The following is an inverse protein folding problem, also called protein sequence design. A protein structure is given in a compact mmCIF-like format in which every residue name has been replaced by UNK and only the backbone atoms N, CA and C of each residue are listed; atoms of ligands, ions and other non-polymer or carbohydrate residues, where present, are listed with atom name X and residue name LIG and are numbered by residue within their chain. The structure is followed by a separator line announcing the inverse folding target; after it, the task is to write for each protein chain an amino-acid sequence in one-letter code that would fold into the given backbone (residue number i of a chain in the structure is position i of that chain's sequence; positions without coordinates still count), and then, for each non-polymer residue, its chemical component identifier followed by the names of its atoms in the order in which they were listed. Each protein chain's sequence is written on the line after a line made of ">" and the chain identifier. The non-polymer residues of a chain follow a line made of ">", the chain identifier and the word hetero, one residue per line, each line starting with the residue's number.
data_IF_944729889360
#
_entry.id   IF_944729889360
#
_cell.length_a   1.000
_cell.length_b   1.000
_cell.length_c   1.000
_cell.angle_alpha   90.00
_cell.angle_beta   90.00
_cell.angle_gamma   90.00
#
_symmetry.space_group_name_H-M   'P 1'
#
loop_
_entity.id
_entity.type
_entity.pdbx_description
1 polymer ?
#
# COMPACT_ATOMS: atom_id res chain seq x y z
N UNK A 1 25.07 29.26 17.17
CA UNK A 1 26.50 28.34 17.49
C UNK A 1 25.50 27.04 17.33
N UNK A 2 24.45 26.66 17.89
CA UNK A 2 23.39 25.27 18.00
C UNK A 2 23.06 25.45 16.80
N UNK A 3 22.67 26.22 15.87
CA UNK A 3 22.01 25.53 14.27
C UNK A 3 23.33 25.21 13.35
N UNK A 4 24.28 26.05 13.54
CA UNK A 4 25.71 25.57 12.81
C UNK A 4 26.20 23.96 13.14
N UNK A 5 26.20 23.81 14.83
CA UNK A 5 26.52 22.81 15.31
C UNK A 5 25.03 21.31 14.57
N UNK A 6 24.31 21.40 14.64
CA UNK A 6 23.49 20.75 14.47
C UNK A 6 23.19 20.22 13.08
N UNK A 7 23.86 21.21 12.19
CA UNK A 7 23.64 21.22 10.58
C UNK A 7 25.21 20.21 10.64
N UNK A 8 26.34 20.65 10.92
CA UNK A 8 27.78 19.92 10.73
C UNK A 8 27.25 18.19 11.84
N UNK A 9 26.72 18.46 12.66
CA UNK A 9 26.16 17.03 13.28
C UNK A 9 25.60 16.08 12.38
N UNK A 10 24.64 16.77 11.82
CA UNK A 10 23.46 16.19 11.24
C UNK A 10 23.99 15.59 9.68
N UNK A 11 25.07 16.58 8.91
CA UNK A 11 25.19 16.31 7.42
C UNK A 11 26.22 15.32 7.56
N UNK A 12 27.29 14.93 9.02
CA UNK A 12 28.12 13.95 9.33
C UNK A 12 27.05 12.67 9.85
N UNK A 13 25.70 12.69 10.08
CA UNK A 13 25.18 11.46 10.67
C UNK A 13 25.15 10.67 8.98
N UNK A 14 24.59 11.72 7.96
CA UNK A 14 23.85 11.12 6.86
C UNK A 14 25.13 10.45 5.95
N UNK A 15 26.36 11.32 5.81
CA UNK A 15 27.50 10.69 5.71
C UNK A 15 28.18 9.29 6.27
N UNK A 16 28.29 9.13 7.36
CA UNK A 16 28.81 7.87 8.17
C UNK A 16 27.76 7.10 8.08
N UNK A 17 26.51 7.18 8.08
CA UNK A 17 25.42 6.17 7.44
C UNK A 17 25.69 5.68 6.13
N UNK A 18 25.96 6.23 5.26
CA UNK A 18 26.27 5.96 3.84
C UNK A 18 27.38 5.34 4.08
N UNK A 19 28.96 5.49 4.56
CA UNK A 19 29.66 4.70 4.83
C UNK A 19 29.76 3.49 5.65
N UNK A 20 28.74 3.35 6.43
CA UNK A 20 28.72 2.07 6.78
C UNK A 20 27.63 1.10 5.95
N UNK A 21 26.95 1.73 5.67
CA UNK A 21 25.74 0.91 4.41
C UNK A 21 26.24 0.37 3.41
N UNK A 22 27.49 1.22 2.77
CA UNK A 22 27.66 0.52 1.32
C UNK A 22 28.87 0.46 1.62
N UNK A 23 29.88 0.04 2.88
CA UNK A 23 30.94 -0.84 3.26
C UNK A 23 30.61 -1.91 4.32
N UNK A 24 31.05 -1.78 5.82
CA UNK A 24 30.43 -2.94 6.99
C UNK A 24 29.73 -3.44 6.87
N UNK A 25 28.23 -2.87 6.62
CA UNK A 25 27.31 -3.50 6.42
C UNK A 25 27.20 -4.63 5.45
N UNK A 26 27.73 -4.33 4.10
CA UNK A 26 28.41 -5.53 3.02
C UNK A 26 28.83 -6.71 3.32
N UNK A 27 29.86 -6.21 3.79
CA UNK A 27 30.74 -7.53 4.45
C UNK A 27 30.18 -8.16 5.67
N UNK A 28 29.21 -8.00 6.42
CA UNK A 28 28.67 -8.56 7.44
C UNK A 28 27.78 -9.24 6.91
N UNK A 29 26.38 -8.48 6.08
CA UNK A 29 25.41 -9.43 5.35
C UNK A 29 25.82 -10.84 4.47
N UNK A 30 27.02 -10.08 3.60
CA UNK A 30 27.62 -11.44 2.84
C UNK A 30 28.27 -12.89 3.69
N UNK A 31 28.97 -12.20 4.97
CA UNK A 31 29.45 -13.45 5.67
C UNK A 31 28.42 -14.09 6.63
N UNK A 32 27.12 -13.27 6.78
CA UNK A 32 26.26 -13.88 7.31
C UNK A 32 25.16 -15.01 6.18
N UNK A 33 24.66 -14.39 5.33
CA UNK A 33 24.30 -15.05 4.29
C UNK A 33 24.90 -16.09 3.37
N UNK A 34 26.49 -16.08 3.50
CA UNK A 34 27.12 -17.20 2.87
C UNK A 34 26.49 -18.51 4.09
N UNK A 35 26.01 -18.77 4.79
CA UNK A 35 25.94 -20.12 5.09
C UNK A 35 24.00 -20.46 4.58
N UNK A 36 23.40 -19.59 4.42
CA UNK A 36 22.02 -19.34 3.64
C UNK A 36 22.23 -20.33 1.95
N UNK A 37 22.46 -22.14 2.14
CA UNK A 37 22.60 -22.99 1.63
C UNK A 37 21.59 -23.78 0.93
N UNK A 38 20.23 -23.65 1.44
CA UNK A 38 19.31 -24.01 1.48
C UNK A 38 17.92 -23.43 0.90
N UNK A 39 16.97 -23.71 0.63
CA UNK A 39 15.76 -22.88 0.17
C UNK A 39 14.27 -23.71 0.46
N UNK A 40 13.38 -22.62 1.07
CA UNK A 40 12.07 -23.26 0.99
C UNK A 40 11.61 -22.12 0.53
N UNK A 41 9.93 -22.70 0.40
CA UNK A 41 8.87 -21.96 -0.08
C UNK A 41 8.27 -21.40 1.12
N UNK A 42 8.05 -20.19 0.68
CA UNK A 42 7.33 -19.39 1.92
C UNK A 42 5.99 -19.02 1.05
N UNK A 43 5.11 -18.35 2.42
CA UNK A 43 3.34 -18.25 1.86
C UNK A 43 2.84 -17.28 2.82
N UNK A 44 2.70 -16.22 2.38
CA UNK A 44 2.28 -15.00 3.29
C UNK A 44 0.89 -15.51 3.69
N UNK A 45 0.92 -15.75 5.06
CA UNK A 45 -0.02 -15.78 5.83
C UNK A 45 -0.83 -14.88 6.49
N UNK A 46 0.08 -13.67 7.06
CA UNK A 46 -0.83 -12.61 7.36
C UNK A 46 0.16 -11.40 6.82
N UNK A 47 -0.56 -10.52 6.18
CA UNK A 47 -0.05 -9.19 6.09
C UNK A 47 -1.27 -7.81 5.74
N UNK A 48 -0.57 -6.72 6.13
CA UNK A 48 -0.58 -5.35 6.60
C UNK A 48 0.55 -4.24 6.16
N UNK A 49 -0.92 -3.15 5.72
CA UNK A 49 -0.21 -1.93 5.78
C UNK A 49 0.07 -1.04 7.00
N UNK A 50 1.39 -0.89 7.84
CA UNK A 50 1.59 -0.43 9.01
C UNK A 50 1.69 1.23 8.59
N UNK A 51 0.87 1.77 8.78
CA UNK A 51 0.72 3.19 8.75
C UNK A 51 1.18 4.13 9.95
N UNK A 52 2.40 4.60 9.85
CA UNK A 52 3.09 5.81 11.23
C UNK A 52 2.97 7.07 11.07
N UNK A 53 2.36 7.63 11.89
CA UNK A 53 2.71 9.33 11.94
C UNK A 53 2.38 9.87 13.53
N UNK A 54 2.87 10.74 14.12
CA UNK A 54 2.72 11.23 15.44
C UNK A 54 1.75 12.62 15.26
N UNK A 55 0.69 11.78 15.77
CA UNK A 55 -0.79 13.29 15.73
C UNK A 55 -0.38 14.63 16.73
N UNK A 56 0.58 14.48 17.74
CA UNK A 56 0.33 15.62 17.58
C UNK A 56 1.93 16.95 16.98
N UNK A 57 2.36 15.97 15.84
CA UNK A 57 3.12 17.09 15.36
C UNK A 57 2.43 17.77 14.05
N UNK A 58 1.64 16.44 13.58
CA UNK A 58 0.49 17.07 12.88
C UNK A 58 -0.64 18.11 13.24
N UNK A 59 -1.18 18.12 14.10
CA UNK A 59 -2.00 19.18 14.87
C UNK A 59 -3.31 19.30 14.09
N UNK A 60 -4.23 19.87 14.95
CA UNK A 60 -5.54 19.53 14.06
C UNK A 60 -6.25 19.86 13.15
N UNK A 61 -5.44 20.20 12.16
CA UNK A 61 -5.51 20.73 10.62
C UNK A 61 -4.89 20.33 9.97
N UNK A 62 -3.86 19.62 10.39
CA UNK A 62 -2.20 19.40 9.32
C UNK A 62 -2.72 18.40 7.99
N UNK A 63 -1.91 18.50 7.12
CA UNK A 63 -1.88 17.47 6.09
C UNK A 63 -0.91 15.94 6.60
N UNK A 64 -1.69 15.29 7.60
CA UNK A 64 -1.14 14.24 7.82
C UNK A 64 -0.76 13.00 6.76
N UNK A 65 -1.30 13.16 5.93
CA UNK A 65 -0.34 12.18 4.61
C UNK A 65 1.01 12.58 4.23
N UNK A 66 1.32 14.08 4.41
CA UNK A 66 2.93 14.27 4.14
C UNK A 66 3.70 13.84 5.22
N UNK A 67 3.35 13.77 6.88
CA UNK A 67 3.99 13.11 7.87
C UNK A 67 4.29 12.01 7.96
N UNK A 68 2.83 11.07 7.23
CA UNK A 68 3.01 9.73 7.33
C UNK A 68 3.56 8.49 6.39
N UNK A 69 4.17 7.87 7.18
CA UNK A 69 5.02 6.47 6.49
C UNK A 69 4.23 5.44 6.40
N UNK A 70 4.10 4.78 5.63
CA UNK A 70 3.59 3.26 5.23
C UNK A 70 4.59 2.47 4.86
N UNK A 71 4.41 1.60 5.35
CA UNK A 71 5.49 0.29 5.32
C UNK A 71 4.73 -1.09 4.85
N UNK A 72 4.65 -1.90 4.07
CA UNK A 72 4.25 -3.41 3.89
C UNK A 72 4.91 -3.99 4.77
N UNK A 73 3.94 -5.04 5.81
CA UNK A 73 4.31 -6.16 6.58
C UNK A 73 3.46 -7.45 6.39
N UNK A 74 4.37 -8.36 6.20
CA UNK A 74 4.02 -9.64 5.96
C UNK A 74 4.36 -10.71 6.83
N UNK A 75 3.44 -11.78 7.38
CA UNK A 75 4.17 -13.25 8.20
C UNK A 75 3.84 -14.12 7.13
N UNK A 76 5.27 -14.63 7.15
CA UNK A 76 5.41 -15.37 6.06
C UNK A 76 5.19 -17.16 7.00
N UNK A 77 5.19 -17.62 6.32
CA UNK A 77 4.93 -19.59 6.96
C UNK A 77 6.10 -20.28 5.53
N UNK A 78 6.38 -20.85 6.29
CA UNK A 78 7.55 -21.69 5.71
C UNK A 78 7.45 -23.57 6.43
N UNK A 79 7.62 -23.88 5.37
CA UNK A 79 7.99 -25.81 6.06
C UNK A 79 9.08 -26.91 5.17
N UNK A 80 9.76 -27.41 6.28
CA UNK A 80 10.85 -28.14 5.55
C UNK A 80 11.03 -29.08 6.59
N UNK A 81 12.45 -30.25 6.76
CA UNK A 81 12.68 -31.12 7.27
C UNK A 81 13.01 -30.71 8.66
N UNK A 82 12.13 -29.73 9.33
CA UNK A 82 12.57 -29.59 10.99
C UNK A 82 11.24 -29.74 11.48
N UNK A 83 9.95 -29.97 10.84
CA UNK A 83 8.94 -30.63 11.82
C UNK A 83 7.54 -29.46 10.96
N UNK A 84 7.14 -28.60 12.42
CA UNK A 84 6.49 -28.14 12.17
C UNK A 84 6.91 -26.65 11.49
N UNK A 85 5.44 -25.83 10.94
CA UNK A 85 5.69 -24.76 9.69
C UNK A 85 6.37 -23.72 11.04
N UNK A 86 7.32 -22.92 10.38
CA UNK A 86 8.18 -21.79 10.64
C UNK A 86 7.59 -20.83 10.57
N UNK A 87 7.87 -19.34 11.13
CA UNK A 87 6.93 -18.48 10.83
C UNK A 87 7.63 -17.02 10.91
N UNK A 88 7.77 -15.88 10.24
CA UNK A 88 8.65 -15.24 10.19
C UNK A 88 8.04 -13.55 9.39
N UNK A 89 8.30 -12.77 10.05
CA UNK A 89 8.13 -11.47 9.49
C UNK A 89 8.86 -10.88 8.89
N UNK A 90 8.44 -9.90 7.78
CA UNK A 90 9.20 -9.03 6.86
C UNK A 90 8.52 -7.81 6.49
N UNK A 91 9.07 -6.95 6.92
CA UNK A 91 8.96 -5.86 6.62
C UNK A 91 9.29 -4.63 5.60
N UNK A 92 8.76 -4.34 4.95
CA UNK A 92 9.73 -4.22 3.48
C UNK A 92 10.06 -2.21 3.09
N UNK A 93 10.15 -1.72 2.26
CA UNK A 93 10.37 0.11 2.59
C UNK A 93 9.19 1.15 3.05
N UNK A 94 9.99 1.68 3.73
CA UNK A 94 9.15 2.50 4.47
C UNK A 94 8.83 4.01 3.09
N UNK A 95 8.14 3.97 2.83
CA UNK A 95 7.31 4.83 2.16
C UNK A 95 6.60 6.32 2.35
N UNK A 96 6.61 7.12 1.65
CA UNK A 96 5.63 8.54 2.24
C UNK A 96 4.47 7.70 2.04
N UNK A 97 3.40 7.82 2.89
CA UNK A 97 1.86 7.60 2.41
C UNK A 97 1.28 8.95 1.51
N UNK A 98 0.98 8.81 0.64
CA UNK A 98 0.23 9.20 -0.35
C UNK A 98 -1.44 9.40 -0.95
N UNK A 99 -1.71 9.88 -1.19
CA UNK A 99 -3.05 10.30 -2.02
C UNK A 99 -3.45 8.61 -3.74
N UNK A 100 -2.27 8.91 -3.82
CA UNK A 100 -1.68 7.32 -5.13
C UNK A 100 -1.78 6.57 -4.78
N UNK A 101 -1.11 6.25 -3.34
CA UNK A 101 -1.12 4.50 -2.66
C UNK A 101 -2.35 3.88 -2.98
N UNK A 102 -2.37 3.03 -3.66
CA UNK A 102 -3.87 2.09 -3.78
C UNK A 102 -3.08 0.70 -2.56
N UNK A 103 -3.79 0.15 -2.20
CA UNK A 103 -3.53 -1.12 -1.32
C UNK A 103 -3.40 -2.21 -2.42
N UNK A 104 -4.46 -2.34 -3.34
CA UNK A 104 -4.40 -3.45 -4.64
C UNK A 104 -3.43 -2.94 -5.30
N UNK A 105 -2.30 -1.87 -5.72
CA UNK A 105 -1.23 -1.78 -6.40
C UNK A 105 0.05 -2.31 -5.48
N UNK A 106 -0.52 -2.39 -4.30
CA UNK A 106 0.74 -3.05 -3.67
C UNK A 106 1.36 -4.87 -4.05
N UNK A 107 2.37 -5.26 -4.67
CA UNK A 107 2.70 -6.18 -4.73
C UNK A 107 4.40 -6.50 -4.52
N UNK A 108 4.45 -5.73 -3.93
CA UNK A 108 6.32 -5.59 -3.19
C UNK A 108 6.51 -5.25 -2.08
N UNK A 109 7.24 -5.59 -1.05
CA UNK A 109 7.62 -5.55 0.13
C UNK A 109 9.06 -4.41 0.08
N UNK A 110 9.83 -5.02 -1.43
CA UNK A 110 11.08 -4.15 -1.59
C UNK A 110 11.50 -4.70 -2.85
N UNK A 111 12.42 -4.50 -3.30
CA UNK A 111 13.03 -5.47 -5.01
C UNK A 111 13.50 -6.58 -4.46
N UNK A 112 12.53 -7.80 -5.53
CA UNK A 112 12.46 -9.17 -5.73
C UNK A 112 12.34 -9.24 -4.62
N UNK A 113 11.02 -8.96 -3.62
CA UNK A 113 10.16 -9.55 -2.82
C UNK A 113 8.95 -9.19 -2.84
N UNK A 114 8.29 -10.03 -2.59
CA UNK A 114 7.10 -9.93 -3.53
C UNK A 114 6.12 -9.66 -2.23
N UNK A 115 5.60 -9.10 -2.47
CA UNK A 115 3.96 -8.59 -1.15
C UNK A 115 2.62 -9.09 -1.88
N UNK A 116 1.89 -9.28 -0.85
CA UNK A 116 0.27 -10.44 -1.42
C UNK A 116 -0.32 -10.29 -0.04
N UNK A 117 -1.73 -9.87 -0.31
CA UNK A 117 -2.87 -10.20 0.38
C UNK A 117 -3.36 -11.75 0.71
N UNK A 118 -3.59 -11.77 2.39
CA UNK A 118 -4.57 -12.87 2.75
C UNK A 118 -6.14 -12.85 2.22
N UNK A 119 -5.94 -14.11 1.40
CA UNK A 119 -7.72 -14.29 0.91
C UNK A 119 -8.51 -15.10 1.83
N UNK A 120 -9.67 -15.04 1.56
CA UNK A 120 -10.90 -15.36 2.13
C UNK A 120 -10.86 -16.95 1.46
N UNK A 121 -11.79 -17.57 1.57
CA UNK A 121 -12.35 -18.90 1.71
C UNK A 121 -13.00 -18.43 -0.31
N UNK A 122 -13.49 -17.77 -0.83
CA UNK A 122 -14.32 -16.94 -1.18
C UNK A 122 -12.96 -16.80 -2.75
N UNK A 123 -11.63 -16.66 -2.17
CA UNK A 123 -10.77 -16.45 -2.73
C UNK A 123 -10.18 -14.94 -3.52
N UNK A 124 -11.34 -13.86 -2.47
CA UNK A 124 -10.38 -12.38 -2.74
C UNK A 124 -9.89 -11.93 -1.83
N UNK A 125 -8.93 -11.55 -2.01
CA UNK A 125 -8.27 -10.44 -1.11
C UNK A 125 -8.39 -9.70 0.38
N UNK A 126 -8.04 -9.72 0.92
CA UNK A 126 -8.32 -8.83 2.43
C UNK A 126 -6.98 -7.87 2.52
N UNK A 127 -7.31 -6.60 1.92
CA UNK A 127 -6.58 -5.47 2.26
C UNK A 127 -6.70 -4.78 3.70
N UNK A 128 -5.45 -4.97 4.64
CA UNK A 128 -5.28 -4.50 5.83
C UNK A 128 -4.49 -3.27 6.03
N UNK A 129 -4.83 -2.53 6.75
CA UNK A 129 -4.13 -1.07 7.47
C UNK A 129 -4.53 -1.16 9.03
N UNK A 130 -2.62 -1.16 9.38
CA UNK A 130 -2.70 -1.06 11.00
C UNK A 130 -1.92 0.47 11.15
N UNK A 131 -2.88 0.58 12.61
CA UNK A 131 -1.96 2.07 13.24
C UNK A 131 -1.77 1.61 14.57
N UNK A 132 -1.00 2.87 15.33
CA UNK A 132 -0.97 2.99 16.88
C UNK A 132 -2.80 3.37 16.80
N UNK A 133 -2.72 2.97 18.42
CA UNK A 133 -4.20 3.12 18.65
C UNK A 133 -4.44 5.17 18.86
N UNK A 134 -3.44 5.81 19.23
CA UNK A 134 -3.67 6.91 18.59
C UNK A 134 -3.93 7.63 17.66
N UNK A 135 -2.91 6.95 17.07
CA UNK A 135 -3.12 7.50 15.30
C UNK A 135 -4.93 7.37 14.82
N UNK A 136 -4.86 6.22 15.14
CA UNK A 136 -6.58 5.44 14.41
C UNK A 136 -7.29 6.73 15.30
N UNK A 137 -7.39 6.91 16.66
CA UNK A 137 -8.70 7.85 17.02
C UNK A 137 -8.57 8.58 16.97
N UNK A 138 -7.54 9.79 16.59
CA UNK A 138 -6.95 11.43 15.75
C UNK A 138 -7.81 11.10 14.62
N UNK A 139 -7.33 10.10 13.55
CA UNK A 139 -8.22 9.93 12.45
C UNK A 139 -9.57 10.32 12.61
N UNK A 140 -10.21 9.25 13.37
CA UNK A 140 -11.40 9.25 13.63
C UNK A 140 -12.35 10.54 14.23
N UNK A 141 -11.51 11.29 15.18
CA UNK A 141 -11.98 12.29 15.62
C UNK A 141 -11.63 13.81 14.46
N UNK A 142 -10.65 13.96 13.85
CA UNK A 142 -10.09 14.97 13.09
C UNK A 142 -11.23 15.05 12.21
N UNK A 143 -11.51 16.61 12.03
CA UNK A 143 -12.75 16.65 10.27
C UNK A 143 -11.45 17.08 9.38
N UNK A 144 -12.44 16.20 8.52
CA UNK A 144 -11.65 17.19 6.96
C UNK A 144 -11.41 18.51 6.98
N UNK A 145 -10.40 18.79 6.14
CA UNK A 145 -10.43 20.45 6.12
C UNK A 145 -11.24 20.92 5.11
N UNK A 146 -11.66 22.09 5.40
CA UNK A 146 -13.01 23.24 4.94
C UNK A 146 -13.22 23.01 3.62
N UNK A 147 -12.15 22.94 2.47
CA UNK A 147 -12.62 22.85 0.83
C UNK A 147 -13.66 21.76 0.52
N UNK A 148 -13.43 20.59 1.58
CA UNK A 148 -14.47 19.58 0.43
C UNK A 148 -15.48 19.19 2.13
N UNK A 149 -16.34 20.26 2.29
CA UNK A 149 -17.79 20.09 2.58
C UNK A 149 -18.84 20.35 1.97
N UNK A 150 -18.96 18.78 1.15
CA UNK A 150 -20.17 18.78 0.33
C UNK A 150 -21.07 17.79 1.54
N UNK A 151 -21.97 17.82 1.46
CA UNK A 151 -23.08 17.35 2.37
C UNK A 151 -23.14 15.86 2.48
N UNK A 152 -22.53 14.92 1.65
CA UNK A 152 -22.35 13.82 1.49
C UNK A 152 -21.03 13.51 1.88
N UNK A 153 -20.13 14.47 1.99
CA UNK A 153 -18.40 14.08 2.19
C UNK A 153 -18.23 13.76 3.46
N UNK A 154 -17.84 12.30 3.89
CA UNK A 154 -17.05 11.85 4.80
C UNK A 154 -16.66 13.40 6.52
N UNK A 155 -16.84 13.08 7.66
CA UNK A 155 -16.99 13.99 8.50
C UNK A 155 -15.77 13.93 9.34
N UNK A 156 -14.75 13.08 8.70
CA UNK A 156 -13.85 12.33 9.53
C UNK A 156 -12.87 12.40 8.35
N UNK A 157 -11.08 12.68 9.05
CA UNK A 157 -9.64 11.96 8.25
C UNK A 157 -9.98 10.57 7.94
N UNK A 158 -10.67 9.41 9.06
CA UNK A 158 -10.83 8.09 9.12
C UNK A 158 -11.81 8.13 7.90
N UNK A 159 -12.93 8.37 7.76
CA UNK A 159 -14.25 8.39 6.92
C UNK A 159 -13.65 8.60 5.07
N UNK A 160 -12.18 9.24 5.02
CA UNK A 160 -11.90 9.65 3.38
C UNK A 160 -11.06 8.96 3.96
N UNK A 161 -10.43 8.30 4.65
CA UNK A 161 -8.91 7.02 4.17
C UNK A 161 -10.28 6.13 3.82
N UNK A 162 -10.82 5.54 4.86
CA UNK A 162 -11.81 4.57 4.06
C UNK A 162 -12.51 4.23 3.15
N UNK A 163 -13.26 5.88 2.73
CA UNK A 163 -13.73 6.06 1.13
C UNK A 163 -12.48 6.11 0.30
N UNK A 164 -11.40 6.46 0.46
CA UNK A 164 -10.38 6.46 -0.86
C UNK A 164 -9.76 4.95 -0.59
N UNK A 165 -9.42 4.23 -0.08
CA UNK A 165 -8.64 2.80 0.26
C UNK A 165 -9.73 1.57 -0.12
N UNK A 166 -11.04 1.78 0.24
CA UNK A 166 -11.90 0.79 -0.10
C UNK A 166 -12.59 0.65 -1.28
N UNK A 167 -11.54 -0.44 -1.98
CA UNK A 167 -11.90 -0.46 -4.05
C UNK A 167 -11.79 -1.77 -4.11
N UNK A 168 -13.25 -2.41 -3.76
CA UNK A 168 -13.59 -3.42 -3.87
C UNK A 168 -13.55 -4.49 -5.43
N UNK A 169 -14.13 -3.85 -5.89
CA UNK A 169 -13.66 -3.92 -7.57
C UNK A 169 -12.23 -4.11 -7.92
N UNK A 170 -11.42 -3.04 -7.72
CA UNK A 170 -10.01 -3.46 -8.33
C UNK A 170 -9.37 -4.41 -7.54
N UNK A 171 -9.85 -4.79 -6.22
CA UNK A 171 -8.89 -6.02 -5.24
C UNK A 171 -10.01 -6.95 -5.64
N UNK A 172 -11.03 -7.38 -6.03
CA UNK A 172 -11.68 -8.48 -6.77
C UNK A 172 -11.20 -8.91 -7.92
N UNK A 173 -10.66 -8.09 -8.98
CA UNK A 173 -10.51 -8.23 -10.30
C UNK A 173 -9.04 -8.95 -10.33
N UNK A 174 -7.98 -7.58 -9.42
CA UNK A 174 -7.11 -8.89 -9.09
C UNK A 174 -6.68 -10.07 -8.44
N UNK A 175 -7.61 -9.97 -7.66
CA UNK A 175 -7.62 -11.89 -6.34
C UNK A 175 -7.74 -12.51 -7.49
N UNK A 176 -8.99 -12.29 -7.94
CA UNK A 176 -9.27 -13.39 -9.61
C UNK A 176 -8.12 -13.67 -10.59
N UNK A 177 -7.15 -12.63 -11.42
CA UNK A 177 -6.52 -12.23 -12.39
C UNK A 177 -4.93 -12.94 -11.51
N UNK A 178 -4.98 -12.71 -10.36
CA UNK A 178 -3.49 -13.12 -9.96
C UNK A 178 -3.47 -14.37 -9.08
N UNK A 179 -2.92 -15.70 -9.10
CA UNK A 179 -2.66 -16.53 -7.95
C UNK A 179 -2.26 -16.35 -6.63
N UNK A 180 -2.48 -16.49 -5.39
CA UNK A 180 -1.69 -16.42 -4.33
C UNK A 180 -0.28 -16.72 -4.51
N UNK A 181 0.77 -15.54 -4.11
CA UNK A 181 2.08 -15.99 -4.61
C UNK A 181 2.96 -16.69 -3.41
N UNK A 182 3.54 -17.63 -3.40
CA UNK A 182 4.45 -18.25 -3.16
C UNK A 182 6.06 -18.12 -3.61
N UNK A 183 7.17 -17.83 -2.76
CA UNK A 183 8.67 -17.24 -3.02
C UNK A 183 9.58 -18.04 -1.93
N UNK A 184 10.55 -18.03 -2.78
CA UNK A 184 12.21 -19.15 -2.39
C UNK A 184 12.46 -18.48 -0.97
N UNK A 185 11.87 -18.73 0.19
CA UNK A 185 13.00 -18.22 1.00
C UNK A 185 14.60 -19.22 1.40
N UNK A 186 15.51 -17.98 1.41
CA UNK A 186 16.97 -18.73 1.33
C UNK A 186 17.20 -18.99 2.98
N UNK A 187 18.30 -19.93 3.77
CA UNK A 187 18.09 -20.41 4.78
C UNK A 187 19.20 -21.16 5.50
N UNK A 188 19.74 -21.05 6.45
CA UNK A 188 20.60 -21.94 6.42
C UNK A 188 20.06 -23.50 7.38
N UNK A 189 20.59 -24.79 6.64
CA UNK A 189 20.09 -25.34 7.37
C UNK A 189 20.45 -25.74 9.05
N UNK A 190 21.32 -25.30 9.48
CA UNK A 190 21.67 -25.85 10.61
C UNK A 190 20.82 -24.62 11.85
N UNK A 191 19.98 -23.47 11.13
CA UNK A 191 19.55 -22.73 12.01
C UNK A 191 18.29 -22.03 11.02
N UNK A 192 17.45 -23.04 10.62
CA UNK A 192 16.42 -22.61 10.05
C UNK A 192 15.33 -21.21 10.66
N UNK A 193 15.14 -21.21 11.72
CA UNK A 193 14.49 -19.89 11.69
C UNK A 193 14.82 -18.74 11.39
N UNK A 194 16.18 -18.65 10.77
CA UNK A 194 16.52 -17.19 10.40
C UNK A 194 16.15 -16.85 9.02
N UNK A 195 15.53 -17.95 8.20
CA UNK A 195 15.01 -17.72 7.23
C UNK A 195 14.97 -15.67 6.38
N UNK A 196 15.17 -15.89 5.04
CA UNK A 196 15.50 -14.20 4.14
C UNK A 196 14.87 -14.76 3.06
N UNK A 197 14.35 -13.51 2.61
CA UNK A 197 13.68 -13.71 0.38
C UNK A 197 14.76 -13.85 0.17
N UNK A 198 14.97 -15.01 -0.89
CA UNK A 198 15.94 -15.70 -2.03
C UNK A 198 17.05 -14.51 -2.15
N UNK A 199 15.39 -13.52 -3.38
CA UNK A 199 16.42 -12.24 -4.13
C UNK A 199 16.21 -11.23 -3.10
N UNK A 200 16.25 -11.02 -1.87
CA UNK A 200 17.18 -10.12 -0.84
C UNK A 200 18.52 -10.76 -0.70
N UNK A 201 18.71 -12.03 -0.46
CA UNK A 201 19.86 -12.45 0.02
C UNK A 201 20.74 -12.81 -1.71
N UNK A 202 20.05 -13.14 -2.21
CA UNK A 202 21.14 -12.95 -3.66
C UNK A 202 21.53 -11.75 -3.89
N UNK A 203 21.03 -10.87 -4.12
CA UNK A 203 21.20 -9.72 -3.87
C UNK A 203 22.12 -8.90 -3.30
N UNK A 204 22.35 -9.16 -2.21
CA UNK A 204 23.51 -9.40 -0.73
C UNK A 204 24.35 -9.70 -1.26
N UNK A 205 24.76 -11.00 -1.71
CA UNK A 205 25.97 -12.11 -2.22
C UNK A 205 26.42 -11.23 -3.41
N UNK A 206 25.22 -10.99 -4.55
CA UNK A 206 26.34 -10.37 -5.66
C UNK A 206 27.16 -8.95 -5.83
N UNK A 207 26.28 -7.80 -4.48
CA UNK A 207 26.62 -6.44 -4.60
C UNK A 207 27.83 -6.33 -4.31
N UNK A 208 28.87 -7.32 -4.32
CA UNK A 208 30.63 -7.37 -3.85
C UNK A 208 31.00 -6.79 -3.08
N UNK A 209 32.37 -6.61 -2.59
CA UNK A 209 32.70 -5.59 -1.43
C UNK A 209 33.42 -4.58 -2.34
N UNK A 210 32.70 -2.78 -2.66
CA UNK A 210 33.11 -2.02 -3.26
C UNK A 210 33.72 -1.19 -1.90
N UNK A 211 34.19 -1.68 -1.09
CA UNK A 211 34.63 -0.79 0.24
C UNK A 211 35.20 0.94 0.02
N UNK A 212 36.12 0.59 -1.27
CA UNK A 212 36.41 1.96 -1.50
C UNK A 212 35.43 2.85 -1.68
N UNK A 213 34.31 2.34 -2.22
CA UNK A 213 32.79 4.13 -2.24
C UNK A 213 32.75 4.32 -1.16
N UNK A 214 32.56 3.26 0.21
CA UNK A 214 32.42 4.08 1.88
C UNK A 214 33.52 4.30 2.06
N UNK A 215 34.64 4.92 1.36
CA UNK A 215 35.99 5.49 2.60
C UNK A 215 35.20 7.05 1.95
N UNK A 216 35.28 7.19 0.95
CA UNK A 216 34.88 9.30 0.62
C UNK A 216 33.51 9.62 1.55
N UNK A 217 32.34 9.06 1.53
CA UNK A 217 31.38 9.35 2.80
C UNK A 217 32.26 9.06 4.33
N UNK A 218 32.96 8.14 4.69
CA UNK A 218 33.94 8.24 5.72
C UNK A 218 34.35 9.21 6.16
N UNK A 219 35.36 9.70 5.22
CA UNK A 219 35.93 11.25 5.60
C UNK A 219 34.95 12.46 5.72
N UNK A 220 34.67 12.19 4.46
CA UNK A 220 33.37 13.59 4.91
C UNK A 220 32.95 13.75 5.55
N UNK A 221 32.13 12.34 6.34
CA UNK A 221 31.07 12.71 7.74
C UNK A 221 32.23 12.65 8.73
N UNK A 222 33.45 11.56 8.88
CA UNK A 222 34.15 12.58 10.13
C UNK A 222 34.69 12.93 10.39
N UNK A 223 35.10 14.08 9.28
CA UNK A 223 35.81 15.59 9.57
C UNK A 223 34.20 16.59 9.53
N UNK A 224 33.10 16.43 9.37
CA UNK A 224 31.99 17.15 9.77
C UNK A 224 31.72 16.96 11.22
N UNK A 225 31.59 16.01 11.40
CA UNK A 225 31.77 15.39 12.96
C UNK A 225 31.90 16.04 14.17
N UNK A 226 33.98 16.26 13.18
CA UNK A 226 34.81 16.51 14.45
C UNK A 226 34.47 18.17 14.70
N UNK A 227 34.37 18.93 13.29
CA UNK A 227 33.75 20.31 13.51
C UNK A 227 32.79 20.71 13.78
N UNK A 228 31.55 19.74 13.47
CA UNK A 228 30.63 19.68 14.46
C UNK A 228 30.56 19.54 16.03
N UNK A 229 31.47 19.27 16.59
CA UNK A 229 31.60 18.54 17.92
C UNK A 229 32.82 20.18 18.19
N UNK A 230 33.22 19.92 17.51
CA UNK A 230 34.08 21.86 18.21
C UNK A 230 33.80 22.69 18.18
N UNK A 231 32.36 23.28 17.18
CA UNK A 231 31.32 23.69 17.11
C UNK A 231 30.71 24.15 18.67
N UNK A 232 29.91 22.77 19.01
CA UNK A 232 28.90 22.33 20.28
C UNK A 232 29.93 21.83 21.44
N UNK A 233 31.24 21.82 21.53
CA UNK A 233 31.65 21.67 23.09
C UNK A 233 33.02 22.68 22.96
N UNK A 234 33.45 23.81 22.45
CA UNK A 234 34.34 24.53 22.16
C UNK A 234 35.98 24.25 23.53
N UNK A 235 35.20 24.36 24.13
CA UNK A 235 36.40 24.16 25.42
C UNK A 235 36.62 22.90 25.78
N UNK A 236 36.23 21.64 25.16
CA UNK A 236 36.56 20.48 25.47
C UNK A 236 38.39 19.59 25.35
N UNK A 237 38.75 19.30 25.80
CA UNK A 237 40.44 18.61 25.78
C UNK A 237 40.42 17.72 24.65
N UNK A 238 41.65 18.05 23.69
CA UNK A 238 41.61 17.50 22.58
C UNK A 238 41.05 15.64 22.36
N UNK A 239 42.39 15.17 23.65
CA UNK A 239 41.82 13.29 23.42
C UNK A 239 40.31 13.17 23.81
N UNK A 240 39.58 13.99 24.66
CA UNK A 240 38.19 14.04 24.92
C UNK A 240 37.32 14.36 23.64
N UNK A 241 37.78 14.89 22.44
CA UNK A 241 37.29 15.42 20.80
C UNK A 241 37.19 14.02 20.46
N UNK A 242 38.89 13.38 20.71
CA UNK A 242 38.81 12.36 19.29
C UNK A 242 37.52 11.03 20.09
N UNK A 243 38.15 11.04 21.55
CA UNK A 243 37.00 10.42 22.25
C UNK A 243 35.62 10.40 21.26
N UNK A 244 35.38 11.41 21.55
CA UNK A 244 33.40 11.92 21.18
C UNK A 244 33.67 11.39 19.79
N UNK A 245 34.70 11.61 18.80
CA UNK A 245 34.25 11.98 17.86
C UNK A 245 34.42 9.78 17.43
N UNK A 246 35.18 8.81 18.00
CA UNK A 246 35.37 7.76 17.74
C UNK A 246 34.07 6.71 18.39
N UNK A 247 33.49 7.36 19.85
CA UNK A 247 32.57 6.59 20.27
C UNK A 247 31.31 6.58 19.81
N UNK A 248 30.83 7.56 18.94
CA UNK A 248 29.51 7.46 18.29
C UNK A 248 29.48 6.63 17.18
N UNK A 249 30.96 6.20 16.21
CA UNK A 249 30.89 5.92 15.45
C UNK A 249 30.72 4.14 15.67
N UNK A 250 30.67 3.51 17.03
CA UNK A 250 30.35 2.37 17.62
C UNK A 250 28.59 2.18 17.19
N UNK A 251 28.06 3.02 17.67
CA UNK A 251 26.67 3.50 17.34
C UNK A 251 25.94 3.43 16.07
N UNK A 252 26.49 3.02 14.49
CA UNK A 252 26.83 3.87 14.14
C UNK A 252 25.34 2.73 13.15
N UNK A 253 25.10 1.66 13.93
CA UNK A 253 23.87 0.54 13.67
C UNK A 253 22.31 0.90 14.09
N UNK A 254 22.98 2.03 15.03
CA UNK A 254 21.47 2.22 15.44
C UNK A 254 21.34 3.40 15.21
N UNK A 255 21.82 4.77 14.49
CA UNK A 255 21.62 6.03 14.04
C UNK A 255 20.20 6.39 13.73
N UNK A 256 19.86 5.94 12.90
CA UNK A 256 18.52 5.86 12.36
C UNK A 256 17.48 5.96 13.49
N UNK A 257 17.70 5.58 14.55
CA UNK A 257 16.52 5.54 15.35
C UNK A 257 17.01 6.72 16.68
N UNK A 258 18.18 6.56 17.15
CA UNK A 258 18.84 7.31 18.31
C UNK A 258 18.89 8.76 17.94
N UNK A 259 19.55 8.78 16.18
CA UNK A 259 20.26 10.25 16.46
C UNK A 259 19.22 11.38 16.16
N UNK A 260 18.23 11.46 15.05
CA UNK A 260 17.35 12.02 15.12
C UNK A 260 16.80 12.91 16.49
N UNK A 261 16.31 11.94 17.50
CA UNK A 261 15.53 12.03 18.76
C UNK A 261 17.13 13.02 19.28
N UNK A 262 18.40 12.92 19.41
CA UNK A 262 19.36 13.51 20.27
C UNK A 262 19.50 15.01 19.20
N UNK A 263 19.39 14.76 18.38
CA UNK A 263 19.87 15.98 17.36
C UNK A 263 18.50 16.85 17.47
N UNK A 264 17.12 16.14 17.38
CA UNK A 264 15.77 17.17 18.18
C UNK A 264 16.53 18.01 19.49
N UNK A 265 17.06 17.73 20.59
CA UNK A 265 17.39 18.29 21.83
C UNK A 265 18.09 19.36 21.52
N UNK A 266 18.99 19.41 20.47
CA UNK A 266 19.08 20.90 19.78
C UNK A 266 18.88 22.01 19.07
N UNK A 267 18.51 21.32 17.90
CA UNK A 267 17.34 22.02 17.04
C UNK A 267 16.65 20.47 16.55
N UNK A 268 15.23 21.23 16.46
CA UNK A 268 14.18 20.32 16.05
C UNK A 268 14.06 20.43 14.29
N UNK A 269 14.00 21.18 13.74
CA UNK A 269 13.62 21.38 11.86
C UNK A 269 15.11 20.62 11.57
N UNK A 270 16.14 20.80 12.20
CA UNK A 270 17.50 20.11 11.45
C UNK A 270 17.56 18.52 11.55
N UNK A 271 16.82 18.39 12.87
CA UNK A 271 16.72 17.17 13.34
C UNK A 271 15.24 16.04 12.40
N UNK A 272 14.40 16.59 12.15
CA UNK A 272 13.29 16.37 11.35
C UNK A 272 14.35 16.21 9.82
N UNK A 273 15.02 17.10 8.93
CA UNK A 273 15.24 16.83 7.55
C UNK A 273 16.33 15.83 8.05
N UNK A 274 17.21 15.73 8.49
CA UNK A 274 17.89 14.33 8.70
C UNK A 274 17.77 13.52 9.44
N UNK A 275 16.72 13.31 9.93
CA UNK A 275 15.24 12.19 10.22
C UNK A 275 15.37 11.64 8.82
N UNK A 276 14.59 12.34 7.89
CA UNK A 276 13.95 12.05 7.18
C UNK A 276 14.83 11.96 5.19
N UNK A 277 16.41 12.10 5.71
CA UNK A 277 17.73 11.97 5.32
C UNK A 277 18.22 10.68 5.17
N UNK A 278 18.17 10.33 6.56
CA UNK A 278 18.46 8.87 7.02
C UNK A 278 17.56 7.91 6.64
N UNK A 279 16.52 8.00 6.54
CA UNK A 279 15.20 7.03 6.26
C UNK A 279 15.39 7.10 4.72
N UNK A 280 15.53 8.41 4.06
CA UNK A 280 15.55 8.20 2.90
C UNK A 280 16.44 6.84 2.17
N UNK A 281 18.16 7.20 3.26
CA UNK A 281 18.99 6.38 2.78
C UNK A 281 18.56 4.42 3.21
N UNK A 282 17.80 4.25 4.15
CA UNK A 282 17.58 3.02 4.86
C UNK A 282 16.11 2.88 3.76
N UNK A 283 15.80 3.41 3.27
CA UNK A 283 14.42 3.11 2.05
C UNK A 283 14.98 2.25 0.71
N UNK A 284 15.86 2.56 0.13
CA UNK A 284 16.33 1.84 -0.47
C UNK A 284 16.23 0.22 -0.48
N UNK A 285 17.01 -0.01 0.81
CA UNK A 285 17.64 -1.20 0.75
C UNK A 285 16.68 -2.41 1.79
N UNK A 286 16.24 -1.25 2.85
CA UNK A 286 15.94 -2.46 3.68
C UNK A 286 14.53 -3.47 3.79
N UNK A 287 14.99 -4.76 4.04
CA UNK A 287 14.12 -5.54 4.69
C UNK A 287 14.07 -5.79 6.20
N UNK A 288 13.30 -5.78 6.91
CA UNK A 288 13.56 -5.65 8.78
C UNK A 288 12.92 -7.07 8.32
N UNK A 289 13.50 -7.89 9.45
CA UNK A 289 12.68 -9.44 9.40
C UNK A 289 12.97 -9.47 11.14
N UNK A 290 12.10 -10.07 11.37
CA UNK A 290 11.88 -10.15 12.79
C UNK A 290 10.92 -11.41 13.44
N UNK A 291 10.20 -11.24 14.47
CA UNK A 291 9.03 -12.20 14.99
C UNK A 291 7.84 -11.91 14.76
N UNK A 292 7.18 -13.00 14.28
CA UNK A 292 5.75 -11.90 14.03
C UNK A 292 4.79 -10.70 14.87
N UNK A 293 5.22 -11.15 16.30
CA UNK A 293 4.80 -10.34 17.02
C UNK A 293 5.77 -8.64 17.50
N UNK A 294 6.65 -8.94 16.71
CA UNK A 294 7.82 -7.35 16.49
C UNK A 294 8.15 -6.86 15.76
N UNK A 295 6.96 -7.86 14.50
CA UNK A 295 7.19 -6.75 13.77
C UNK A 295 6.20 -5.29 13.49
N UNK A 296 6.18 -4.31 13.24
CA UNK A 296 5.53 -2.96 12.77
C UNK A 296 4.66 -3.05 12.77
N UNK A 297 3.73 -2.27 13.91
CA UNK A 297 2.46 -2.16 13.84
C UNK A 297 1.57 -3.68 14.11
N UNK A 298 2.35 -4.67 14.41
CA UNK A 298 1.84 -5.88 14.47
C UNK A 298 0.68 -6.19 15.83
N UNK A 299 0.80 -5.25 16.71
CA UNK A 299 -0.43 -5.28 17.45
C UNK A 299 -1.41 -3.89 17.17
N UNK A 300 -0.98 -3.35 16.43
CA UNK A 300 -2.04 -2.13 15.87
C UNK A 300 -3.40 -2.15 15.77
N UNK A 301 -4.19 -1.42 16.03
CA UNK A 301 -5.23 -1.68 15.28
C UNK A 301 -5.63 -1.61 14.04
N UNK A 302 -6.72 -2.79 13.39
CA UNK A 302 -6.55 -2.82 11.85
C UNK A 302 -7.67 -2.12 11.32
N UNK A 303 -7.85 -1.78 10.42
CA UNK A 303 -9.15 -1.87 9.18
C UNK A 303 -8.84 -2.18 8.47
N UNK A 304 -10.10 -3.17 8.06
CA UNK A 304 -9.60 -4.09 6.87
C UNK A 304 -10.49 -3.89 5.50
N UNK A 305 -10.62 -4.33 4.52
CA UNK A 305 -11.26 -4.08 3.54
C UNK A 305 -11.73 -5.39 2.50
N UNK A 306 -12.82 -6.31 2.96
CA UNK A 306 -13.31 -6.84 2.26
C UNK A 306 -14.25 -7.32 1.12
N UNK A 307 -14.29 -7.29 0.16
CA UNK A 307 -14.39 -7.26 -1.30
C UNK A 307 -16.41 -6.78 -0.88
N UNK A 308 -17.01 -7.85 0.34
CA UNK A 308 -18.33 -7.78 0.52
C UNK A 308 -18.80 -7.03 1.62
N UNK A 309 -17.91 -7.07 2.55
CA UNK A 309 -17.89 -6.43 3.47
C UNK A 309 -17.63 -4.67 3.78
N UNK A 310 -18.38 -4.08 4.96
CA UNK A 310 -18.22 -2.84 5.30
C UNK A 310 -19.00 -2.00 4.95
N UNK A 311 -18.64 -1.04 3.78
CA UNK A 311 -19.45 -0.24 3.05
C UNK A 311 -20.80 -0.81 1.90
N UNK A 312 -20.13 -2.13 1.18
CA UNK A 312 -20.39 -2.87 0.27
C UNK A 312 -21.26 -4.05 0.59
N UNK A 313 -21.57 -4.48 2.20
CA UNK A 313 -22.34 -5.34 2.77
C UNK A 313 -23.46 -5.17 1.82
N UNK A 314 -24.29 -4.48 1.64
CA UNK A 314 -25.64 -4.22 1.13
C UNK A 314 -25.71 -4.46 -0.72
N UNK A 315 -24.32 -4.37 -1.32
CA UNK A 315 -24.73 -5.05 -2.08
C UNK A 315 -23.43 -5.82 -2.98
N UNK A 316 -22.37 -6.07 -2.69
CA UNK A 316 -21.01 -6.86 -3.24
C UNK A 316 -21.56 -8.26 -1.82
N UNK A 317 -22.05 -7.58 -0.89
CA UNK A 317 -22.14 -8.87 0.25
C UNK A 317 -23.00 -9.73 0.49
N UNK A 318 -24.18 -8.91 -0.36
CA UNK A 318 -26.01 -9.97 -0.69
C UNK A 318 -25.51 -11.18 -1.85
N UNK A 319 -24.22 -10.71 -2.46
CA UNK A 319 -23.93 -11.81 -3.74
C UNK A 319 -22.89 -13.42 -3.15
N UNK A 320 -23.26 -14.21 -3.87
CA UNK A 320 -22.06 -15.32 -3.88
C UNK A 320 -21.02 -15.52 -4.75
N UNK A 321 -20.07 -15.25 -4.77
CA UNK A 321 -18.76 -15.54 -5.16
C UNK A 321 -18.12 -16.62 -4.87
N UNK A 322 -17.93 -17.45 -6.08
CA UNK A 322 -17.15 -18.95 -5.73
C UNK A 322 -15.74 -18.50 -6.12
N UNK A 323 -14.89 -18.78 -5.65
CA UNK A 323 -13.44 -19.24 -5.76
C UNK A 323 -13.31 -20.02 -7.40
N UNK A 324 -12.71 -19.57 -8.39
CA UNK A 324 -12.51 -20.13 -9.71
C UNK A 324 -11.25 -21.19 -9.46
N UNK A 325 -11.90 -22.33 -10.19
CA UNK A 325 -11.19 -23.20 -10.57
C UNK A 325 -9.92 -23.11 -10.97
N UNK A 326 -9.48 -21.68 -11.98
CA UNK A 326 -8.22 -21.29 -12.29
C UNK A 326 -8.31 -19.67 -12.08
N UNK A 327 -7.48 -19.57 -12.06
CA UNK A 327 -7.03 -17.86 -12.38
C UNK A 327 -7.51 -17.54 -13.75
N UNK A 328 -8.24 -16.11 -13.61
CA UNK A 328 -8.20 -15.66 -14.98
C UNK A 328 -6.77 -15.28 -15.95
N UNK A 329 -6.53 -15.21 -16.82
CA UNK A 329 -5.33 -14.78 -17.43
C UNK A 329 -5.05 -13.42 -17.45
N UNK A 330 -5.87 -12.37 -17.12
CA UNK A 330 -5.72 -10.87 -17.11
C UNK A 330 -6.73 -10.75 -16.52
N UNK A 331 -6.80 -8.97 -16.24
CA UNK A 331 -7.69 -8.46 -15.57
C UNK A 331 -9.34 -8.25 -16.44
N UNK A 332 -8.85 -8.27 -17.26
CA UNK A 332 -10.53 -8.23 -18.23
C UNK A 332 -11.50 -9.75 -18.87
N UNK A 333 -10.27 -11.04 -18.22
CA UNK A 333 -11.05 -11.88 -18.12
C UNK A 333 -11.68 -11.81 -16.42
N UNK A 334 -11.03 -11.45 -15.95
CA UNK A 334 -11.68 -11.74 -14.50
C UNK A 334 -12.67 -10.75 -14.34
N UNK A 335 -12.82 -9.39 -14.82
CA UNK A 335 -13.78 -8.82 -14.34
C UNK A 335 -15.21 -9.05 -15.13
N UNK A 336 -15.17 -9.96 -16.36
CA UNK A 336 -16.28 -10.18 -17.54
C UNK A 336 -16.30 -11.30 -16.37
N UNK A 337 -16.02 -12.36 -16.00
CA UNK A 337 -16.15 -13.33 -14.81
C UNK A 337 -16.92 -13.16 -13.51
N UNK A 338 -16.55 -12.06 -13.35
CA UNK A 338 -17.36 -11.09 -11.95
C UNK A 338 -18.32 -10.84 -12.94
N UNK A 339 -18.57 -9.80 -13.52
CA UNK A 339 -20.13 -9.36 -14.35
C UNK A 339 -20.84 -10.55 -14.46
N UNK A 340 -20.31 -11.48 -15.17
CA UNK A 340 -20.82 -13.12 -15.19
C UNK A 340 -21.34 -13.74 -14.49
N UNK A 341 -21.12 -13.68 -13.42
CA UNK A 341 -21.28 -14.04 -11.81
C UNK A 341 -22.32 -13.59 -10.81
N UNK A 342 -22.44 -12.02 -11.55
CA UNK A 342 -23.29 -10.58 -10.75
C UNK A 342 -24.91 -11.05 -11.55
N UNK A 343 -24.58 -10.94 -12.61
CA UNK A 343 -25.72 -10.54 -13.73
C UNK A 343 -27.13 -11.95 -13.22
N UNK A 344 -26.64 -13.29 -13.53
CA UNK A 344 -27.85 -13.97 -13.28
C UNK A 344 -28.11 -14.05 -11.49
N UNK A 345 -27.72 -13.44 -10.46
CA UNK A 345 -28.05 -13.56 -9.58
C UNK A 345 -29.04 -12.23 -8.84
N UNK A 346 -28.62 -11.46 -9.55
CA UNK A 346 -29.53 -10.09 -9.36
C UNK A 346 -30.77 -10.18 -10.05
N UNK A 347 -30.45 -10.98 -11.17
CA UNK A 347 -32.30 -11.39 -12.35
C UNK A 347 -32.85 -12.11 -11.24
N UNK A 348 -32.06 -13.09 -10.50
CA UNK A 348 -32.92 -14.17 -9.40
C UNK A 348 -33.34 -13.18 -8.25
N UNK A 349 -32.88 -12.14 -7.72
CA UNK A 349 -33.35 -11.08 -7.05
C UNK A 349 -34.99 -11.32 -6.87
N UNK A 350 -35.94 -10.88 -6.00
CA UNK A 350 -37.04 -10.39 -5.91
C UNK A 350 -37.59 -9.08 -6.58
N UNK A 351 -38.40 -8.20 -6.83
CA UNK A 351 -38.65 -6.84 -7.49
C UNK A 351 -38.02 -5.95 -6.67
N UNK A 352 -38.40 -6.11 -5.94
CA UNK A 352 -38.31 -4.98 -4.28
C UNK A 352 -36.53 -5.17 -3.97
N UNK A 353 -36.25 -6.66 -4.19
CA UNK A 353 -34.71 -6.19 -3.76
C UNK A 353 -33.42 -5.84 -4.83
N UNK A 354 -33.90 -5.99 -6.08
CA UNK A 354 -33.47 -5.30 -7.30
C UNK A 354 -33.57 -3.42 -7.35
N UNK A 355 -34.50 -3.02 -6.66
CA UNK A 355 -34.94 -1.91 -6.82
C UNK A 355 -33.90 -1.67 -5.13
N UNK A 356 -34.09 -2.21 -4.25
CA UNK A 356 -32.60 -1.74 -3.38
C UNK A 356 -31.66 -2.03 -3.95
N UNK A 357 -31.20 -3.00 -4.14
CA UNK A 357 -29.88 -2.55 -4.91
C UNK A 357 -29.42 -1.71 -5.94
N UNK A 358 -30.30 -1.28 -6.72
CA UNK A 358 -29.69 0.21 -7.82
C UNK A 358 -29.93 1.12 -7.16
N UNK A 359 -30.30 1.23 -6.19
CA UNK A 359 -31.04 2.80 -5.08
C UNK A 359 -29.96 2.71 -4.16
N UNK A 360 -29.37 1.61 -3.39
CA UNK A 360 -28.14 1.78 -3.01
C UNK A 360 -26.78 2.18 -3.56
N UNK A 361 -26.58 1.56 -4.78
CA UNK A 361 -25.52 1.65 -5.89
C UNK A 361 -25.40 3.10 -5.63
N UNK A 362 -26.94 3.54 -6.57
CA UNK A 362 -26.59 5.08 -6.57
C UNK A 362 -26.21 6.24 -5.44
N UNK A 363 -27.04 5.50 -4.38
CA UNK A 363 -26.75 6.37 -2.46
C UNK A 363 -24.91 6.09 -2.30
N UNK A 364 -24.43 4.88 -3.09
CA UNK A 364 -22.84 4.74 -2.57
C UNK A 364 -22.07 5.41 -3.76
N UNK A 365 -22.84 5.68 -4.94
CA UNK A 365 -22.16 6.46 -5.65
C UNK A 365 -21.85 8.59 -5.47
N UNK A 366 -23.26 8.30 -4.48
CA UNK A 366 -23.48 10.29 -4.31
C UNK A 366 -22.70 10.30 -2.92
N UNK A 367 -22.02 9.02 -2.26
CA UNK A 367 -21.19 9.30 -1.01
C UNK A 367 -19.86 8.69 -1.57
N UNK A 368 -19.55 9.25 -2.70
CA UNK A 368 -17.98 9.29 -3.33
C UNK A 368 -17.48 7.93 -3.34
N UNK A 369 -18.29 6.74 -3.56
CA UNK A 369 -17.99 5.03 -2.92
C UNK A 369 -18.33 4.32 -4.40
N UNK A 370 -17.48 4.34 -5.65
CA UNK A 370 -17.76 3.70 -6.77
C UNK A 370 -17.22 2.08 -6.95
N UNK A 371 -16.72 1.75 -5.69
CA UNK A 371 -16.38 0.17 -5.70
C UNK A 371 -17.00 -0.88 -6.14
N UNK A 372 -18.14 -1.14 -6.26
CA UNK A 372 -19.06 -2.14 -6.53
C UNK A 372 -20.03 -2.01 -7.87
N UNK A 373 -20.25 -0.26 -8.67
CA UNK A 373 -21.59 -0.53 -10.04
C UNK A 373 -20.77 -0.61 -11.00
N UNK A 374 -19.57 -1.20 -11.17
CA UNK A 374 -19.35 -1.58 -12.55
C UNK A 374 -19.48 -3.03 -12.49
N UNK A 375 -19.79 -3.98 -11.65
CA UNK A 375 -20.40 -5.21 -11.42
C UNK A 375 -20.93 -5.61 -12.15
N UNK A 376 -22.36 -4.60 -12.00
CA UNK A 376 -24.20 -4.31 -11.71
C UNK A 376 -24.26 -3.61 -12.93
N UNK A 377 -22.95 -2.86 -13.94
CA UNK A 377 -23.97 -2.60 -14.96
C UNK A 377 -24.87 -3.60 -16.65
N UNK A 378 -24.43 -4.32 -16.24
CA UNK A 378 -24.46 -5.62 -17.25
C UNK A 378 -26.16 -5.90 -16.58
N UNK A 379 -26.43 -6.05 -15.35
CA UNK A 379 -27.73 -6.26 -14.73
C UNK A 379 -28.58 -5.32 -14.78
N UNK A 380 -28.41 -3.95 -14.83
CA UNK A 380 -28.58 -2.51 -14.26
C UNK A 380 -29.50 -2.29 -16.40
N UNK A 381 -28.65 -2.55 -16.85
CA UNK A 381 -28.97 -2.83 -18.63
C UNK A 381 -30.19 -3.61 -18.92
N UNK A 382 -29.68 -5.09 -18.70
CA UNK A 382 -30.96 -6.18 -18.91
C UNK A 382 -32.53 -5.47 -17.82
N UNK A 383 -32.07 -5.12 -16.70
CA UNK A 383 -33.14 -4.70 -16.06
C UNK A 383 -34.12 -3.98 -16.96
N UNK A 384 -33.67 -2.72 -17.58
CA UNK A 384 -33.94 -1.52 -18.72
C UNK A 384 -34.39 -2.13 -19.69
N UNK A 385 -34.13 -3.04 -20.16
CA UNK A 385 -34.31 -3.30 -21.48
C UNK A 385 -35.14 -4.86 -21.66
N UNK A 386 -35.56 -5.41 -20.65
CA UNK A 386 -36.55 -6.19 -20.15
C UNK A 386 -38.17 -5.71 -19.99
N UNK A 387 -38.73 -5.60 -20.90
CA UNK A 387 -40.35 -4.97 -21.00
C UNK A 387 -41.25 -6.24 -20.05
N UNK A 388 -40.36 -7.08 -19.18
CA UNK A 388 -41.21 -7.80 -18.55
C UNK A 388 -40.87 -7.58 -17.23
N UNK A 389 -39.80 -6.45 -17.23
CA UNK A 389 -39.41 -6.36 -15.64
C UNK A 389 -40.33 -5.65 -15.21
N UNK A 390 -40.73 -5.35 -13.79
CA UNK A 390 -41.65 -4.08 -13.09
C UNK A 390 -41.13 -2.79 -13.31
N UNK A 391 -42.18 -1.96 -13.84
CA UNK A 391 -41.77 -0.47 -13.88
C UNK A 391 -40.74 -0.30 -12.90
N UNK A 392 -41.18 -0.31 -11.59
CA UNK A 392 -40.16 0.35 -10.30
C UNK A 392 -38.58 -0.08 -10.63
N UNK A 393 -38.26 -1.99 -10.68
CA UNK A 393 -37.18 -2.30 -11.08
C UNK A 393 -36.31 -1.35 -12.44
N UNK A 394 -37.17 -1.17 -13.63
CA UNK A 394 -36.71 -0.56 -14.35
C UNK A 394 -36.62 1.08 -14.33
N UNK A 395 -37.17 1.80 -13.70
CA UNK A 395 -37.29 3.11 -12.75
C UNK A 395 -35.94 2.87 -12.08
N UNK A 396 -35.42 1.95 -11.21
CA UNK A 396 -34.42 2.38 -10.40
C UNK A 396 -33.03 1.95 -11.11
N UNK A 397 -33.17 0.70 -11.82
CA UNK A 397 -32.26 0.67 -12.94
C UNK A 397 -31.53 1.26 -13.58
N UNK A 398 -32.61 2.16 -14.30
CA UNK A 398 -32.47 3.60 -14.82
C UNK A 398 -31.56 4.80 -14.71
N UNK A 399 -32.07 5.24 -13.37
CA UNK A 399 -31.60 5.66 -12.49
C UNK A 399 -30.56 5.56 -11.83
N UNK A 400 -29.93 4.56 -11.64
CA UNK A 400 -28.71 4.08 -11.15
C UNK A 400 -28.08 4.17 -12.68
N UNK A 401 -28.50 3.57 -13.85
CA UNK A 401 -27.35 3.96 -14.83
C UNK A 401 -27.20 5.31 -15.19
N UNK A 402 -27.79 6.14 -15.24
CA UNK A 402 -28.24 7.89 -15.54
C UNK A 402 -27.24 8.45 -14.68
N UNK A 403 -27.36 8.12 -13.24
CA UNK A 403 -26.34 8.49 -11.99
C UNK A 403 -24.96 8.13 -12.38
N UNK A 404 -24.64 6.84 -12.97
CA UNK A 404 -23.38 6.13 -13.10
C UNK A 404 -22.54 7.01 -13.92
N UNK A 405 -23.13 7.20 -14.84
CA UNK A 405 -22.54 7.94 -16.39
C UNK A 405 -22.68 9.50 -16.05
N UNK A 406 -22.86 9.98 -14.92
CA UNK A 406 -23.09 11.30 -15.11
C UNK A 406 -21.36 11.82 -13.56
N UNK A 407 -20.91 12.99 -14.05
CA UNK A 407 -19.52 13.59 -13.13
C UNK A 407 -20.27 13.47 -11.62
N UNK A 408 -19.43 12.80 -10.63
CA UNK A 408 -17.97 12.64 -10.92
C UNK A 408 -18.05 11.09 -11.57
N UNK A 409 -17.48 10.67 -12.80
CA UNK A 409 -17.59 9.46 -13.38
C UNK A 409 -16.27 8.65 -12.61
N UNK A 410 -16.68 7.25 -12.51
CA UNK A 410 -14.62 6.55 -12.89
C UNK A 410 -14.43 6.06 -14.37
N UNK A 411 -13.93 6.71 -14.67
CA UNK A 411 -13.19 6.33 -16.16
C UNK A 411 -12.28 5.66 -16.22
N UNK A 412 -12.14 4.49 -17.27
CA UNK A 412 -11.82 3.83 -17.38
C UNK A 412 -10.21 4.14 -17.80
N UNK A 413 -9.09 4.15 -17.02
CA UNK A 413 -7.69 4.14 -17.69
C UNK A 413 -6.68 2.91 -18.26
N UNK A 414 -5.99 3.31 -19.23
CA UNK A 414 -4.93 2.19 -19.60
C UNK A 414 -4.43 1.18 -18.92
N UNK A 415 -4.41 1.76 -17.65
CA UNK A 415 -3.45 1.07 -16.73
C UNK A 415 -4.38 0.33 -15.66
N UNK A 416 -5.51 0.11 -15.45
CA UNK A 416 -6.11 -0.12 -14.73
C UNK A 416 -6.36 -1.44 -15.10
N UNK A 417 -6.59 -2.38 -14.28
CA UNK A 417 -7.00 -3.93 -14.36
C UNK A 417 -8.65 -4.11 -15.01
N UNK A 418 -8.45 -4.44 -15.91
CA UNK A 418 -9.93 -4.93 -17.06
C UNK A 418 -10.19 -3.69 -17.73
N UNK A 419 -9.07 -2.87 -17.84
CA UNK A 419 -9.54 -1.91 -19.19
C UNK A 419 -10.35 -2.15 -20.13
N UNK A 420 -9.84 -3.32 -20.90
CA UNK A 420 -10.88 -2.94 -22.16
C UNK A 420 -12.46 -3.32 -22.28
N UNK A 421 -12.82 -4.44 -20.64
CA UNK A 421 -13.53 -4.89 -19.69
C UNK A 421 -14.55 -3.72 -19.70
N UNK A 422 -13.39 -2.76 -18.80
CA UNK A 422 -14.50 -1.74 -18.15
C UNK A 422 -14.94 -0.79 -19.63
N UNK A 423 -13.88 -0.53 -20.87
CA UNK A 423 -14.80 -0.02 -21.53
C UNK A 423 -15.92 -0.65 -22.27
N UNK A 424 -15.54 -2.33 -22.61
CA UNK A 424 -16.47 -2.96 -23.13
C UNK A 424 -18.30 -2.53 -22.65
N UNK A 425 -18.24 -2.58 -21.16
CA UNK A 425 -19.28 -2.51 -20.16
C UNK A 425 -19.83 -0.62 -19.92
N UNK A 426 -18.71 0.26 -20.64
CA UNK A 426 -19.77 1.38 -20.92
C UNK A 426 -20.35 1.57 -22.75
N UNK A 427 -19.80 0.75 -23.53
CA UNK A 427 -20.17 0.87 -24.68
C UNK A 427 -21.24 0.10 -24.74
N UNK A 428 -21.78 -0.83 -24.05
CA UNK A 428 -22.43 -1.46 -24.21
C UNK A 428 -23.73 -0.49 -23.47
N UNK A 429 -24.03 0.24 -22.68
CA UNK A 429 -24.70 1.10 -22.43
C UNK A 429 -25.37 2.24 -23.48
N UNK A 430 -25.19 1.95 -24.46
CA UNK A 430 -25.53 3.26 -25.95
C UNK A 430 -26.93 2.81 -26.27
N UNK A 431 -27.18 1.58 -25.86
CA UNK A 431 -28.71 1.47 -26.47
C UNK A 431 -29.98 1.38 -25.50
N UNK A 432 -29.30 2.11 -24.15
CA UNK A 432 -30.16 1.67 -22.97
C UNK A 432 -31.18 3.01 -22.98
N UNK A 433 -32.08 3.16 -23.01
CA UNK A 433 -33.34 4.19 -22.84
C UNK A 433 -33.62 5.06 -22.49
N UNK A 434 -32.57 5.30 -21.11
CA UNK A 434 -32.27 6.25 -20.10
C UNK A 434 -31.47 7.87 -20.54
N UNK A 435 -32.36 8.55 -19.81
CA UNK A 435 -31.70 9.99 -20.34
C UNK A 435 -30.06 10.21 -20.20
N UNK A 436 -29.66 10.60 -20.86
CA UNK A 436 -28.03 10.80 -20.95
C UNK A 436 -27.15 9.90 -21.38
N UNK A 437 -27.64 8.77 -20.73
CA UNK A 437 -27.06 6.81 -20.70
C UNK A 437 -26.54 6.89 -22.45
N UNK A 438 -26.94 6.75 -23.17
CA UNK A 438 -26.53 6.34 -24.73
C UNK A 438 -25.60 7.41 -24.83
N UNK A 439 -25.51 9.07 -24.66
CA UNK A 439 -24.31 9.98 -25.30
C UNK A 439 -22.96 9.98 -24.35
N UNK A 440 -23.26 9.75 -22.83
CA UNK A 440 -22.53 9.99 -21.85
C UNK A 440 -21.44 9.09 -21.87
N UNK A 441 -22.14 7.58 -21.88
CA UNK A 441 -21.44 6.37 -22.11
C UNK A 441 -20.65 6.08 -22.94
N UNK A 442 -21.06 6.39 -24.41
CA UNK A 442 -20.38 6.29 -25.84
C UNK A 442 -19.09 7.25 -25.03
N UNK A 443 -19.05 8.88 -24.87
CA UNK A 443 -18.19 9.64 -24.95
C UNK A 443 -17.03 9.32 -23.85
N UNK A 444 -17.50 8.43 -22.56
CA UNK A 444 -16.75 8.03 -21.21
C UNK A 444 -15.72 6.74 -22.76
N UNK A 445 -16.49 5.53 -22.78
CA UNK A 445 -15.61 4.75 -23.77
C UNK A 445 -14.81 5.44 -25.21
N UNK A 446 -15.08 6.41 -25.74
CA UNK A 446 -14.07 7.20 -26.71
C UNK A 446 -13.28 7.93 -25.89
N UNK A 447 -13.16 8.48 -25.36
CA UNK A 447 -12.13 9.20 -24.11
C UNK A 447 -11.23 8.17 -23.84
N UNK A 448 -11.46 7.19 -23.03
CA UNK A 448 -10.88 6.15 -22.85
C UNK A 448 -10.04 5.38 -23.68
N UNK A 449 -10.50 5.06 -24.92
CA UNK A 449 -9.85 4.34 -25.95
C UNK A 449 -9.07 5.97 -26.34
N UNK A 450 -9.40 7.22 -26.85
CA UNK A 450 -8.59 8.02 -26.73
C UNK A 450 -7.04 8.28 -26.08
N UNK A 451 -7.01 8.20 -24.74
CA UNK A 451 -5.96 8.39 -23.85
C UNK A 451 -5.23 6.92 -24.28
N UNK A 452 -5.46 5.95 -24.31
CA UNK A 452 -5.46 4.60 -24.41
C UNK A 452 -3.97 4.11 -25.82
N UNK A 453 -4.18 5.58 -26.97
CA UNK A 453 -4.15 5.41 -28.76
C UNK A 453 -2.89 6.30 -28.36
N UNK A 454 -3.09 7.43 -27.38
CA UNK A 454 -2.12 8.62 -27.11
C UNK A 454 -0.82 7.92 -26.43
N UNK A 455 -0.58 7.26 -25.27
CA UNK A 455 0.00 6.63 -24.51
C UNK A 455 1.06 5.53 -25.16
N UNK A 456 0.43 5.12 -26.59
CA UNK A 456 0.74 3.79 -26.97
C UNK A 456 1.04 2.63 -26.12
N UNK A 457 0.49 2.58 -25.17
CA UNK A 457 0.00 1.60 -24.17
C UNK A 457 -0.16 0.33 -24.38
N UNK A 458 0.04 -1.12 -25.02
CA UNK A 458 -0.72 -1.90 -24.82
C UNK A 458 -1.31 -2.46 -23.76
N UNK A 459 -2.63 -2.55 -23.18
CA UNK A 459 -3.18 -2.91 -22.23
C UNK A 459 -2.64 -4.31 -21.32
N UNK A 460 -2.42 -4.03 -20.18
CA UNK A 460 -1.82 -5.40 -19.06
C UNK A 460 -3.43 -6.85 -19.43
#
# INVERSE_FOLDING_TARGET
>A
MRLYAAIFLGAAAVFLTLAWKSGPQRVIDAREYASFTATAPGRIVESWLAIEFDPARVGAAGFWRGSARATPCAVVEYEGDWGSPLRRAFCGKRLQFNESYHLHDLDVMATDVPFDWPREANGFAIPEMRFAPATLRWLAQTPQPDADRDALAPRTMLGVLERESDRPDDVAIESRASPQRVFPLALDPARPVGAMPKGHVDGRREAGSAWIVSLMPLVAGTLLWFFGMGIFLPAMHPAARVFFTVLPLLALPWWGDALPRNLARIHPDVAEVVGDMLDAIERVERIVASEPDEATLAGGEALRFPVGGGAYAETLGRLRFAKPDRPARNGDEALAALVAAVNPQVRAMTGPERVAIFQKLSSDKSAGRTGAGLFFLAAAREAVLDERSPPDVRDAAGGFLSFWVTQPVDEPWPQDAGFRERVRQFEMLKDVPASGVPILSASIAERALGRAAQKGVTPR
#
